data_IF_691271474818
#
_entry.id   IF_691271474818
#
_cell.length_a   1.000
_cell.length_b   1.000
_cell.length_c   1.000
_cell.angle_alpha   90.00
_cell.angle_beta   90.00
_cell.angle_gamma   90.00
#
_symmetry.space_group_name_H-M   'P 1'
#
loop_
_entity.id
_entity.type
_entity.pdbx_description
1 polymer ?
#
# COMPACT_ATOMS: atom_id res chain seq x y z
N UNK A 1 -11.48 -2.59 -14.65
CA UNK A 1 -11.75 -2.64 -13.38
C UNK A 1 -12.94 -1.68 -13.47
N UNK A 2 -13.97 -2.13 -12.75
CA UNK A 2 -14.98 -1.09 -12.24
C UNK A 2 -14.99 -0.83 -10.40
N UNK A 3 -14.69 -1.63 -10.07
CA UNK A 3 -14.99 -1.66 -8.45
C UNK A 3 -13.01 -1.70 -8.06
N UNK A 4 -13.00 -0.22 -7.56
CA UNK A 4 -11.76 -0.32 -6.97
C UNK A 4 -11.26 -0.38 -5.54
N UNK A 5 -12.58 -0.86 -4.89
CA UNK A 5 -12.49 -1.42 -3.58
C UNK A 5 -11.66 -3.09 -3.88
N UNK A 6 -11.82 -3.52 -4.99
CA UNK A 6 -10.77 -5.11 -4.92
C UNK A 6 -9.62 -4.31 -5.68
N UNK A 7 -8.45 -5.05 -4.37
CA UNK A 7 -7.23 -5.17 -5.03
C UNK A 7 -7.04 -6.08 -6.61
N UNK A 8 -6.97 -6.16 -7.51
CA UNK A 8 -7.09 -6.85 -9.02
C UNK A 8 -5.27 -7.15 -8.72
N UNK A 9 -4.84 -6.04 -8.29
CA UNK A 9 -3.33 -6.29 -8.72
C UNK A 9 -2.90 -7.58 -7.87
N UNK A 10 -3.63 -7.43 -6.47
CA UNK A 10 -3.25 -8.68 -5.64
C UNK A 10 -3.71 -9.73 -6.20
N UNK A 11 -4.88 -10.22 -6.63
CA UNK A 11 -5.34 -11.26 -7.43
C UNK A 11 -4.65 -11.99 -8.66
N UNK A 12 -4.31 -11.20 -9.38
CA UNK A 12 -3.58 -11.46 -10.47
C UNK A 12 -1.63 -11.46 -10.13
N UNK A 13 -1.29 -11.29 -9.05
CA UNK A 13 0.11 -11.79 -8.72
C UNK A 13 0.08 -12.84 -7.60
N UNK A 14 -1.07 -13.26 -7.16
CA UNK A 14 -1.21 -14.33 -6.48
C UNK A 14 -1.57 -15.48 -7.11
N UNK A 15 -2.01 -15.33 -8.29
CA UNK A 15 -2.74 -16.24 -9.58
C UNK A 15 -1.63 -16.99 -10.16
N UNK A 16 -0.14 -15.94 -10.62
CA UNK A 16 1.11 -16.40 -11.59
C UNK A 16 2.34 -16.00 -10.78
N UNK A 17 2.32 -15.66 -9.48
CA UNK A 17 3.97 -15.74 -9.06
C UNK A 17 3.24 -16.22 -7.64
N UNK A 18 2.68 -17.18 -7.48
CA UNK A 18 2.45 -17.58 -6.53
C UNK A 18 3.84 -18.61 -5.28
N UNK A 19 4.67 -17.62 -4.79
CA UNK A 19 6.10 -17.64 -4.34
C UNK A 19 5.69 -17.56 -2.98
N UNK A 20 4.27 -18.09 -2.27
CA UNK A 20 3.95 -17.84 -1.29
C UNK A 20 4.62 -18.98 -0.06
N UNK A 21 5.20 -20.18 -1.07
CA UNK A 21 6.43 -21.48 -0.24
C UNK A 21 7.36 -20.49 0.09
N UNK A 22 8.49 -20.50 -0.52
CA UNK A 22 9.49 -19.62 -0.67
C UNK A 22 9.32 -18.82 0.60
N UNK A 23 8.63 -17.18 0.48
CA UNK A 23 8.65 -16.50 1.26
C UNK A 23 7.30 -16.27 2.59
N UNK A 24 6.68 -17.00 2.63
CA UNK A 24 5.61 -17.22 3.61
C UNK A 24 4.81 -15.81 3.43
N UNK A 25 4.58 -15.45 2.53
CA UNK A 25 3.71 -14.13 2.13
C UNK A 25 2.28 -14.59 2.18
N UNK A 26 1.15 -14.20 2.80
CA UNK A 26 -0.31 -14.18 2.58
C UNK A 26 -0.58 -12.57 2.74
N UNK A 27 -1.71 -12.66 1.76
CA UNK A 27 -2.23 -11.52 1.60
C UNK A 27 -3.21 -11.68 2.25
N UNK A 28 -4.05 -10.66 2.69
CA UNK A 28 -5.18 -9.78 3.45
C UNK A 28 -6.79 -10.12 2.84
N UNK A 29 -6.98 -11.10 3.26
CA UNK A 29 -8.76 -11.09 2.92
C UNK A 29 -9.14 -9.81 3.01
N UNK A 30 -9.86 -9.85 1.78
CA UNK A 30 -10.66 -8.44 1.74
C UNK A 30 -11.70 -7.92 3.15
N UNK A 31 -12.42 -9.26 4.00
CA UNK A 31 -13.57 -8.94 5.06
C UNK A 31 -12.12 -8.89 5.62
N UNK A 32 -11.21 -9.11 5.82
CA UNK A 32 -10.99 -9.21 7.00
C UNK A 32 -9.73 -7.47 7.35
N UNK A 33 -9.95 -7.16 5.74
CA UNK A 33 -9.31 -5.77 5.69
C UNK A 33 -10.22 -5.10 6.20
N UNK A 34 -11.77 -5.00 5.46
CA UNK A 34 -13.08 -4.56 6.05
C UNK A 34 -12.88 -4.07 7.48
N UNK A 35 -12.75 -5.47 8.33
CA UNK A 35 -12.90 -5.47 9.47
C UNK A 35 -11.91 -4.70 10.48
N UNK A 36 -10.59 -4.50 9.66
CA UNK A 36 -9.74 -3.93 10.20
C UNK A 36 -9.48 -2.47 10.21
N UNK A 37 -10.11 -2.13 8.76
CA UNK A 37 -10.28 -0.53 8.34
C UNK A 37 -11.50 0.05 9.37
N UNK A 38 -12.06 -0.72 9.80
CA UNK A 38 -13.32 -0.18 10.29
C UNK A 38 -12.83 -0.35 12.08
N UNK A 39 -12.19 -0.98 12.54
CA UNK A 39 -11.50 -1.02 13.94
C UNK A 39 -10.72 0.57 14.19
N UNK A 40 -9.79 0.74 13.01
CA UNK A 40 -8.95 1.81 13.60
C UNK A 40 -9.55 3.15 13.45
N UNK A 41 -10.78 3.47 12.95
CA UNK A 41 -11.75 4.35 13.24
C UNK A 41 -11.52 5.46 12.12
N UNK A 42 -11.74 7.12 12.27
CA UNK A 42 -11.70 7.88 11.67
C UNK A 42 -10.40 8.59 11.57
N UNK A 43 -9.30 8.17 11.54
CA UNK A 43 -8.18 9.00 11.59
C UNK A 43 -7.70 9.02 10.15
N UNK A 44 -7.17 10.38 9.97
CA UNK A 44 -6.93 10.66 8.34
C UNK A 44 -5.98 10.43 8.19
N UNK A 45 -4.80 10.20 9.08
CA UNK A 45 -3.26 9.83 8.58
C UNK A 45 -2.98 9.13 9.03
N UNK A 46 -2.58 7.82 8.22
CA UNK A 46 -2.54 6.48 8.91
C UNK A 46 -1.36 6.25 8.37
N UNK A 47 -0.86 5.34 8.89
CA UNK A 47 0.83 4.36 9.24
C UNK A 47 -0.14 3.24 9.26
N UNK A 48 0.70 2.11 8.33
CA UNK A 48 0.54 0.95 7.75
C UNK A 48 2.50 0.06 7.67
N UNK A 49 2.58 -0.67 8.95
CA UNK A 49 4.27 -0.68 8.71
C UNK A 49 4.70 -2.32 8.02
N UNK A 50 3.32 -2.44 7.46
CA UNK A 50 3.60 -3.93 6.44
C UNK A 50 2.23 -3.95 5.42
N UNK A 51 2.28 -2.86 4.23
CA UNK A 51 1.28 -2.84 3.96
C UNK A 51 0.89 -3.68 2.55
N UNK A 52 2.92 -4.49 2.14
CA UNK A 52 1.82 -5.48 1.03
C UNK A 52 1.18 -4.58 -0.30
N UNK A 53 0.68 -4.99 -0.51
CA UNK A 53 0.00 -4.54 -2.33
C UNK A 53 -1.26 -3.59 -1.77
N UNK A 54 -1.48 -3.38 -0.57
CA UNK A 54 -2.01 -2.07 0.19
C UNK A 54 -3.70 -2.57 0.81
N UNK A 55 -3.80 -3.56 0.52
CA UNK A 55 -5.07 -3.87 1.30
C UNK A 55 -5.76 -3.63 1.93
N UNK A 56 -5.36 -3.33 3.30
CA UNK A 56 -5.73 -2.44 4.41
C UNK A 56 -6.12 -1.15 3.63
N UNK A 57 -5.26 -0.49 3.10
CA UNK A 57 -4.68 0.62 3.05
C UNK A 57 -5.95 1.45 2.36
N UNK A 58 -6.54 0.16 0.90
CA UNK A 58 -7.79 0.22 0.01
C UNK A 58 -8.60 0.21 0.71
N UNK A 59 -9.18 -0.22 1.94
CA UNK A 59 -10.48 -0.79 2.39
C UNK A 59 -10.49 0.46 3.48
N UNK A 60 -9.23 1.16 3.73
CA UNK A 60 -9.17 2.40 4.75
C UNK A 60 -9.60 3.63 3.79
N UNK A 61 -9.35 3.64 2.66
CA UNK A 61 -9.75 5.23 1.73
C UNK A 61 -10.98 4.98 1.39
N UNK A 62 -11.77 3.90 1.30
CA UNK A 62 -12.68 3.09 0.72
C UNK A 62 -13.74 3.55 2.02
N UNK A 63 -13.40 3.65 3.37
CA UNK A 63 -13.87 4.12 4.13
C UNK A 63 -14.03 5.54 4.39
N UNK A 64 -12.81 6.19 3.93
CA UNK A 64 -12.68 7.54 4.14
C UNK A 64 -11.60 8.28 3.10
N UNK A 65 -12.30 8.77 1.60
CA UNK A 65 -11.53 9.09 0.56
C UNK A 65 -10.59 10.09 1.26
N UNK A 66 -10.27 10.92 2.05
CA UNK A 66 -9.66 11.81 2.77
C UNK A 66 -7.91 11.52 3.24
N UNK A 67 -8.31 10.26 3.60
CA UNK A 67 -7.11 9.22 4.41
C UNK A 67 -6.05 9.90 3.59
N UNK A 68 -4.88 10.06 4.38
CA UNK A 68 -3.32 9.88 3.38
C UNK A 68 -2.52 9.14 4.35
N UNK A 69 -2.11 8.13 3.70
CA UNK A 69 -1.00 7.22 4.39
C UNK A 69 -0.02 7.30 4.44
N UNK A 70 1.19 6.55 5.18
CA UNK A 70 2.56 6.27 5.54
C UNK A 70 2.55 4.65 5.50
N UNK A 71 3.26 4.13 4.52
CA UNK A 71 3.13 2.79 3.96
C UNK A 71 4.78 2.66 4.03
N UNK A 72 4.80 1.02 4.92
CA UNK A 72 5.95 0.39 5.03
C UNK A 72 6.20 -0.79 4.24
N UNK A 73 7.05 -1.30 3.42
CA UNK A 73 7.14 -2.71 2.65
C UNK A 73 8.43 -2.95 2.47
N UNK A 74 9.02 -4.17 3.02
CA UNK A 74 10.15 -4.46 3.04
C UNK A 74 10.58 -5.07 1.70
N UNK A 75 9.38 -5.72 1.08
CA UNK A 75 9.94 -7.08 -0.37
C UNK A 75 9.66 -5.90 -1.38
N UNK A 76 10.80 -5.22 -1.93
CA UNK A 76 11.35 -4.75 -3.09
C UNK A 76 10.01 -5.16 -4.02
N UNK A 77 9.35 -6.31 -4.71
CA UNK A 77 9.05 -6.77 -5.49
C UNK A 77 7.17 -6.49 -5.78
N UNK A 78 7.09 -6.51 -4.45
CA UNK A 78 5.31 -5.74 -4.11
C UNK A 78 5.59 -4.23 -4.06
N UNK A 79 6.64 -3.32 -3.78
CA UNK A 79 6.71 -1.63 -3.80
C UNK A 79 5.97 -1.46 -5.09
N UNK A 80 6.06 -2.20 -6.52
CA UNK A 80 5.47 -1.57 -7.81
C UNK A 80 3.95 -1.22 -7.43
N UNK A 81 3.32 -3.28 -7.32
CA UNK A 81 1.91 -3.20 -6.84
C UNK A 81 1.11 -2.29 -6.10
N UNK A 82 1.55 -2.02 -4.94
CA UNK A 82 1.35 -0.98 -3.60
C UNK A 82 1.32 0.20 -4.31
N UNK A 83 2.64 0.57 -5.28
CA UNK A 83 2.46 2.24 -5.59
C UNK A 83 1.55 2.00 -7.06
N UNK A 84 1.22 1.53 -7.52
CA UNK A 84 0.06 1.31 -9.09
C UNK A 84 -1.26 1.21 -8.35
N UNK A 85 -1.27 0.56 -7.06
CA UNK A 85 -2.65 0.55 -6.39
C UNK A 85 -3.35 1.69 -6.27
N UNK A 86 -2.26 2.79 -5.51
CA UNK A 86 -2.22 4.15 -4.95
C UNK A 86 -2.48 4.64 -5.77
N UNK A 87 -1.78 4.97 -6.91
CA UNK A 87 -1.91 5.22 -8.19
C UNK A 87 -3.26 5.42 -9.04
N UNK A 88 -3.51 5.08 -8.93
CA UNK A 88 -5.05 4.17 -9.33
C UNK A 88 -6.05 5.12 -8.77
N UNK A 89 -5.86 4.39 -7.74
CA UNK A 89 -6.88 5.06 -6.90
C UNK A 89 -6.65 6.77 -6.43
N UNK A 90 -5.52 7.62 -7.15
CA UNK A 90 -5.41 8.58 -6.57
C UNK A 90 -5.45 8.94 -5.18
N UNK A 91 -4.70 8.03 -4.50
CA UNK A 91 -4.49 8.04 -2.83
C UNK A 91 -3.18 8.85 -2.54
N UNK A 92 -3.50 9.77 -2.11
CA UNK A 92 -1.97 10.52 -1.26
C UNK A 92 -1.52 9.90 -0.07
N UNK A 93 -0.02 9.77 -0.26
CA UNK A 93 0.53 8.34 0.50
C UNK A 93 2.03 8.73 0.12
N UNK A 94 2.82 8.23 0.78
CA UNK A 94 4.21 8.17 1.05
C UNK A 94 4.68 6.42 1.40
N UNK A 95 5.37 5.85 0.34
CA UNK A 95 5.81 4.55 -0.05
C UNK A 95 7.13 4.58 0.75
N UNK A 96 7.57 3.84 2.01
CA UNK A 96 8.55 3.33 2.35
C UNK A 96 8.97 2.22 2.36
N UNK A 97 10.22 2.11 1.17
CA UNK A 97 10.41 0.05 0.99
C UNK A 97 11.42 0.41 2.27
N UNK A 98 11.68 0.12 3.01
CA UNK A 98 12.54 -0.30 4.01
C UNK A 98 11.68 -1.59 5.30
N UNK A 99 12.98 -1.93 5.94
CA UNK A 99 12.71 -2.57 7.24
C UNK A 99 12.89 -2.13 8.08
N UNK A 100 11.54 -2.18 8.88
CA UNK A 100 11.28 -1.93 10.08
C UNK A 100 11.76 -2.39 11.34
N UNK A 101 11.91 -3.68 11.17
CA UNK A 101 13.04 -4.39 12.42
C UNK A 101 13.93 -3.50 12.32
N UNK A 102 14.80 -3.88 11.58
CA UNK A 102 15.86 -2.69 11.55
C UNK A 102 16.52 -1.63 11.43
N UNK A 103 15.34 -0.78 11.07
CA UNK A 103 14.69 0.65 11.32
C UNK A 103 15.48 1.17 9.77
N UNK A 104 16.03 0.07 8.63
CA UNK A 104 16.81 0.77 7.41
C UNK A 104 15.89 1.74 6.83
N UNK A 105 15.59 2.46 5.79
CA UNK A 105 14.88 2.98 5.21
C UNK A 105 15.93 2.79 3.38
N UNK A 106 15.29 2.28 2.76
CA UNK A 106 16.22 2.08 1.53
C UNK A 106 16.01 3.14 -0.23
N UNK A 107 14.62 3.36 -0.08
CA UNK A 107 13.58 3.97 -1.10
C UNK A 107 12.96 4.86 -0.27
N UNK A 108 12.25 5.97 -0.44
CA UNK A 108 10.91 6.75 -0.15
C UNK A 108 10.43 7.62 -1.37
N UNK A 109 9.26 6.96 -1.41
CA UNK A 109 8.59 7.35 -2.77
C UNK A 109 7.45 8.22 -2.40
N UNK A 110 6.77 9.05 -3.03
CA UNK A 110 5.44 9.94 -2.89
C UNK A 110 4.51 9.94 -3.64
N UNK A 111 3.41 9.74 -3.01
CA UNK A 111 2.37 9.80 -4.17
C UNK A 111 1.22 11.13 -4.03
N UNK A 112 0.95 12.03 -5.04
CA UNK A 112 -0.04 12.82 -5.16
C UNK A 112 -1.00 12.64 -5.31
N UNK A 113 -2.08 13.53 -4.80
CA UNK A 113 -3.47 13.59 -5.50
C UNK A 113 -3.39 14.58 -6.76
N UNK A 114 -3.71 14.04 -7.89
CA UNK A 114 -3.93 14.89 -9.36
C UNK A 114 -5.41 15.26 -9.13
N UNK A 115 -5.77 15.22 -10.31
CA UNK A 115 -7.07 15.59 -11.39
C UNK A 115 -7.78 14.60 -11.12
N UNK A 116 -7.01 13.24 -11.83
CA UNK A 116 -7.18 12.03 -12.43
C UNK A 116 -6.51 10.50 -11.54
N UNK A 117 -5.22 11.20 -11.83
CA UNK A 117 -4.42 9.51 -10.91
C UNK A 117 -3.07 10.24 -10.30
N UNK A 118 -2.70 9.09 -9.42
CA UNK A 118 -2.16 9.55 -8.35
C UNK A 118 -0.52 10.06 -8.87
N UNK A 119 -0.11 11.10 -8.69
CA UNK A 119 1.84 11.38 -9.44
C UNK A 119 2.56 10.76 -8.32
N UNK A 120 3.68 9.76 -8.92
CA UNK A 120 4.61 9.01 -8.15
C UNK A 120 6.15 10.02 -8.39
N UNK A 121 6.32 10.56 -6.94
CA UNK A 121 8.10 10.80 -7.08
C UNK A 121 8.39 10.26 -6.09
N UNK A 122 10.11 10.21 -6.89
CA UNK A 122 10.78 9.44 -5.97
C UNK A 122 11.64 10.20 -5.13
N UNK A 123 11.47 10.36 -3.71
CA UNK A 123 12.43 11.27 -2.97
C UNK A 123 13.45 10.78 -2.15
N UNK A 124 14.57 11.89 -2.59
CA UNK A 124 15.72 11.73 -2.84
C UNK A 124 16.34 10.81 -1.11
N UNK A 125 16.52 10.26 -1.11
CA UNK A 125 17.34 9.87 0.47
C UNK A 125 18.34 9.86 1.07
N UNK A 126 17.78 10.77 2.31
CA UNK A 126 18.88 11.86 3.03
C UNK A 126 19.75 10.50 3.81
N UNK A 127 20.82 10.17 3.28
CA UNK A 127 22.01 9.77 3.54
C UNK A 127 22.79 10.04 4.92
N UNK A 128 22.15 9.78 5.68
CA UNK A 128 22.32 9.95 7.65
C UNK A 128 23.89 9.96 7.41
#
# INVERSE_FOLDING_TARGET
MQDLSIDWLQKIFQYYEADRKDKKQDFTPKSLAELVGLLVGDDTEIVDMCAGSGALTIQKWNQNKNSTFKLFELDEKVIPYLAFNMILRNIECEIYHADVLSNEIFHVYKIEKSESFGRLKELVQCQA
#
